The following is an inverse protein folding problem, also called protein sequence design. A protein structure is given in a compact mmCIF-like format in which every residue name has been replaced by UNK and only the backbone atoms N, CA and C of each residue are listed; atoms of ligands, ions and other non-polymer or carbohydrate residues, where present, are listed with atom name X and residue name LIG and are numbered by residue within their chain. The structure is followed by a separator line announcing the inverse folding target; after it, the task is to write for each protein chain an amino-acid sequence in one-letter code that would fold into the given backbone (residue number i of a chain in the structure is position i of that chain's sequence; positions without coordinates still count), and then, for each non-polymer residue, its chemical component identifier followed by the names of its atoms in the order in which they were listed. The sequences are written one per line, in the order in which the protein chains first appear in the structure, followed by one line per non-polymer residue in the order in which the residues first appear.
data_IF_952675078702
#
_entry.id   IF_952675078702
#
_cell.length_a   1.000
_cell.length_b   1.000
_cell.length_c   1.000
_cell.angle_alpha   90.00
_cell.angle_beta   90.00
_cell.angle_gamma   90.00
#
_symmetry.space_group_name_H-M   'P 1'
#
loop_
_entity.id
_entity.type
_entity.pdbx_description
1 polymer ?
#
# COMPACT_ATOMS: atom_id res chain seq x y z
N UNK A 1 -16.87 -34.25 -3.40
CA UNK A 1 -15.67 -34.46 -2.41
C UNK A 1 -14.08 -34.20 -2.88
N UNK A 2 -13.69 -35.09 -3.66
CA UNK A 2 -12.01 -34.63 -3.53
C UNK A 2 -11.72 -33.34 -4.95
N UNK A 3 -12.53 -33.21 -5.89
CA UNK A 3 -13.00 -31.88 -6.32
C UNK A 3 -13.45 -30.95 -5.45
N UNK A 4 -13.76 -30.57 -4.71
CA UNK A 4 -14.12 -29.11 -3.89
C UNK A 4 -12.50 -28.97 -2.90
N UNK A 5 -12.04 -30.41 -2.60
CA UNK A 5 -10.54 -30.28 -1.71
C UNK A 5 -9.49 -29.26 -3.19
N UNK A 6 -9.62 -30.21 -4.36
CA UNK A 6 -8.37 -29.93 -4.96
C UNK A 6 -8.65 -27.93 -5.50
N UNK A 7 -10.47 -27.82 -5.80
CA UNK A 7 -10.11 -26.50 -5.64
C UNK A 7 -10.16 -25.57 -4.12
N UNK A 8 -10.35 -26.22 -3.29
CA UNK A 8 -9.76 -25.18 -2.50
C UNK A 8 -8.34 -24.99 -1.74
N UNK A 9 -7.64 -25.67 -2.00
CA UNK A 9 -6.00 -25.84 -2.37
C UNK A 9 -5.76 -24.68 -3.55
N UNK A 10 -6.28 -24.35 -4.49
CA UNK A 10 -5.62 -23.84 -5.44
C UNK A 10 -5.94 -22.50 -5.69
N UNK A 11 -6.95 -22.08 -4.49
CA UNK A 11 -6.92 -20.62 -4.21
C UNK A 11 -6.55 -20.16 -2.73
N UNK A 12 -6.06 -21.06 -2.53
CA UNK A 12 -5.00 -20.66 -1.22
C UNK A 12 -3.63 -19.92 -1.54
N UNK A 13 -2.86 -20.17 -2.82
CA UNK A 13 -1.99 -19.77 -3.61
C UNK A 13 -1.89 -18.41 -3.89
N UNK A 14 -2.61 -17.83 -3.91
CA UNK A 14 -3.04 -16.41 -4.44
C UNK A 14 -2.28 -15.44 -3.44
N UNK A 15 -2.13 -15.66 -2.04
CA UNK A 15 -1.48 -15.02 -0.63
C UNK A 15 0.39 -15.05 -1.15
N UNK A 16 0.62 -13.92 -2.07
CA UNK A 16 1.99 -13.61 -2.28
C UNK A 16 3.10 -13.41 -1.89
N UNK A 17 3.92 -14.01 -1.30
CA UNK A 17 4.90 -13.10 0.08
C UNK A 17 5.09 -12.07 -0.14
N UNK A 18 5.22 -10.83 0.67
CA UNK A 18 5.49 -10.01 0.61
C UNK A 18 6.56 -9.96 0.18
N UNK A 19 7.50 -8.85 -0.66
CA UNK A 19 8.79 -9.00 -1.01
C UNK A 19 9.72 -8.45 -0.01
N UNK A 20 10.63 -9.12 0.49
CA UNK A 20 11.47 -9.13 1.26
C UNK A 20 12.62 -7.73 1.03
N UNK A 21 12.15 -6.51 1.89
CA UNK A 21 13.16 -5.32 1.96
C UNK A 21 14.46 -5.68 1.96
N UNK A 22 15.12 -6.29 1.45
CA UNK A 22 17.32 -6.45 1.66
C UNK A 22 17.10 -4.54 1.94
N UNK A 23 17.55 -4.34 2.86
CA UNK A 23 17.93 -3.17 3.69
C UNK A 23 19.31 -2.58 2.84
N UNK A 24 19.61 -3.03 1.88
CA UNK A 24 21.14 -3.21 1.49
C UNK A 24 20.91 -3.11 -0.60
N UNK A 25 20.42 -2.17 -0.87
CA UNK A 25 20.18 -1.70 -2.15
C UNK A 25 20.58 -0.43 -2.87
N UNK A 26 21.10 -0.22 -3.99
CA UNK A 26 21.28 0.95 -4.70
C UNK A 26 20.06 1.88 -4.36
N UNK A 27 18.53 1.75 -4.50
CA UNK A 27 17.67 2.42 -4.00
C UNK A 27 17.69 2.62 -2.58
N UNK A 28 17.73 2.00 -1.46
CA UNK A 28 17.58 1.86 -0.06
C UNK A 28 18.79 3.05 0.31
N UNK A 29 20.51 3.41 -0.70
CA UNK A 29 20.92 4.02 -0.59
C UNK A 29 21.13 5.33 -0.79
N UNK A 30 20.36 5.80 -2.23
CA UNK A 30 19.98 6.58 -2.76
C UNK A 30 18.70 7.54 -2.23
N UNK A 31 17.74 6.53 -1.74
CA UNK A 31 16.53 7.01 -0.19
C UNK A 31 17.52 7.70 1.37
N UNK A 32 18.26 6.85 1.49
CA UNK A 32 19.30 7.17 2.77
C UNK A 32 19.93 9.11 2.54
N UNK A 33 20.32 8.84 1.28
CA UNK A 33 21.51 10.14 0.83
C UNK A 33 20.05 11.21 0.94
N UNK A 34 18.83 10.81 0.33
CA UNK A 34 18.60 11.57 -0.08
C UNK A 34 17.47 13.00 1.45
N UNK A 35 17.27 11.25 2.62
CA UNK A 35 17.14 11.76 3.89
C UNK A 35 17.88 12.93 4.43
N UNK A 36 18.88 12.42 4.17
CA UNK A 36 20.56 12.71 5.32
C UNK A 36 20.62 14.21 4.43
N UNK A 37 20.47 14.26 2.89
CA UNK A 37 20.04 16.09 2.97
C UNK A 37 18.91 16.56 2.90
N UNK A 38 17.57 16.31 3.43
CA UNK A 38 16.27 16.77 3.62
C UNK A 38 15.51 16.79 2.32
N UNK A 39 15.99 16.08 1.57
CA UNK A 39 15.04 16.56 -0.07
C UNK A 39 13.73 15.79 0.04
N UNK A 40 13.87 14.83 1.09
CA UNK A 40 12.47 14.06 1.18
C UNK A 40 12.40 14.02 2.78
N UNK A 41 11.12 13.88 3.49
CA UNK A 41 11.08 13.19 4.95
C UNK A 41 11.17 12.24 5.15
N UNK A 42 11.65 12.28 6.21
CA UNK A 42 11.67 11.04 7.39
C UNK A 42 10.23 9.90 7.33
N UNK A 43 9.67 9.15 6.15
CA UNK A 43 8.62 8.11 7.06
C UNK A 43 8.90 7.79 8.23
N UNK A 44 9.38 7.67 9.33
CA UNK A 44 9.58 7.14 10.65
C UNK A 44 8.78 8.14 11.38
N UNK A 45 8.98 9.27 11.23
CA UNK A 45 8.54 10.40 11.93
C UNK A 45 7.19 11.15 11.01
N UNK A 46 7.45 11.07 9.90
CA UNK A 46 6.29 12.21 9.20
C UNK A 46 4.96 11.28 9.46
N UNK A 47 3.73 11.72 8.90
CA UNK A 47 2.13 11.33 9.09
C UNK A 47 2.12 11.42 7.63
N UNK A 48 1.61 9.98 7.39
CA UNK A 48 1.00 10.37 5.91
C UNK A 48 -0.81 10.69 5.99
N UNK A 49 -0.71 11.65 6.14
CA UNK A 49 -2.20 12.24 5.66
C UNK A 49 -2.46 13.55 4.49
N UNK A 50 -2.96 12.73 4.02
CA UNK A 50 -3.71 13.90 2.49
C UNK A 50 -4.42 12.76 1.86
N UNK A 51 -4.82 13.34 0.49
CA UNK A 51 -6.01 13.11 -0.38
C UNK A 51 -4.80 13.13 -1.70
N UNK A 52 -4.66 12.17 -2.66
CA UNK A 52 -4.06 12.20 -3.75
C UNK A 52 -5.37 11.10 -4.79
N UNK A 53 -5.20 11.67 -6.00
CA UNK A 53 -6.22 11.54 -7.44
C UNK A 53 -5.07 10.91 -8.61
N UNK A 54 -5.43 10.20 -9.25
CA UNK A 54 -5.05 9.54 -9.99
C UNK A 54 -5.94 9.08 -11.39
N UNK A 55 -6.63 10.43 -12.50
CA UNK A 55 -7.44 10.12 -13.28
C UNK A 55 -8.65 10.29 -12.05
N UNK A 56 -9.72 9.15 -12.54
CA UNK A 56 -10.66 8.57 -11.22
C UNK A 56 -10.29 7.82 -10.36
N UNK A 57 -9.18 7.07 -10.23
CA UNK A 57 -8.91 6.61 -9.15
C UNK A 57 -9.08 7.95 -7.63
N UNK A 58 -9.42 7.78 -6.55
CA UNK A 58 -8.59 8.34 -5.63
C UNK A 58 -9.00 7.41 -4.40
N UNK A 59 -7.39 8.24 -3.62
CA UNK A 59 -6.63 7.42 -2.41
C UNK A 59 -6.57 8.79 -0.83
N UNK A 60 -7.01 8.41 -0.04
CA UNK A 60 -6.76 9.35 1.33
C UNK A 60 -6.07 8.12 2.40
N UNK A 61 -5.60 9.05 3.47
CA UNK A 61 -5.17 8.75 4.33
C UNK A 61 -5.56 10.06 5.15
N UNK A 62 -5.94 9.47 6.87
CA UNK A 62 -6.82 10.15 7.55
C UNK A 62 -6.01 9.85 9.11
N UNK A 63 -6.08 10.63 9.76
CA UNK A 63 -5.94 10.12 11.23
C UNK A 63 -5.05 11.48 12.16
N UNK A 64 -4.94 10.84 13.53
CA UNK A 64 -3.36 11.84 14.13
C UNK A 64 -2.38 11.58 13.76
N UNK A 65 -1.07 12.50 13.89
CA UNK A 65 0.02 12.39 13.71
C UNK A 65 0.48 11.09 15.15
N UNK A 66 1.35 10.14 14.64
CA UNK A 66 1.57 8.77 14.87
C UNK A 66 0.57 7.85 16.22
N UNK A 67 -0.43 8.20 15.28
CA UNK A 67 -2.12 7.60 15.75
C UNK A 67 -2.58 6.52 15.10
N UNK A 68 -3.63 5.74 14.92
CA UNK A 68 -4.28 4.79 14.54
C UNK A 68 -5.08 5.91 13.17
N UNK A 69 -3.52 5.51 11.71
CA UNK A 69 -4.02 5.94 10.71
C UNK A 69 -4.89 5.15 9.65
N UNK A 70 -6.14 5.33 9.17
CA UNK A 70 -7.20 4.88 8.02
C UNK A 70 -6.49 4.82 6.70
N UNK A 71 -6.06 4.63 5.58
CA UNK A 71 -6.83 4.50 4.42
C UNK A 71 -7.83 4.18 3.95
N UNK A 72 -8.02 4.35 3.01
CA UNK A 72 -8.99 4.16 1.70
C UNK A 72 -8.77 4.23 0.40
N UNK A 73 -8.97 3.63 -0.22
CA UNK A 73 -8.65 3.91 -1.71
C UNK A 73 -10.56 3.43 -2.56
N UNK A 74 -10.36 3.88 -3.48
CA UNK A 74 -11.31 3.66 -4.38
C UNK A 74 -10.98 4.06 -6.09
N UNK A 75 -10.56 2.53 -6.90
CA UNK A 75 -10.57 2.45 -8.14
C UNK A 75 -11.77 2.54 -8.93
N UNK A 76 -11.34 3.08 -10.21
CA UNK A 76 -12.85 3.04 -11.10
C UNK A 76 -11.97 2.38 -12.55
N UNK A 77 -12.63 1.01 -13.03
CA UNK A 77 -12.11 0.46 -13.92
C UNK A 77 -12.96 1.17 -15.28
N UNK A 78 -14.13 1.77 -15.42
CA UNK A 78 -15.04 2.12 -16.00
C UNK A 78 -15.93 1.33 -16.27
N UNK A 79 -17.09 1.47 -17.31
CA UNK A 79 -18.22 1.17 -17.45
C UNK A 79 -19.10 0.83 -16.50
N UNK A 80 -18.87 1.54 -15.68
CA UNK A 80 -19.29 1.71 -13.74
C UNK A 80 -19.17 0.82 -13.23
N UNK A 81 -17.73 -0.29 -13.53
CA UNK A 81 -17.31 -1.03 -12.16
C UNK A 81 -16.48 0.06 -11.45
N UNK A 82 -16.12 -0.31 -10.19
CA UNK A 82 -15.22 0.56 -9.21
C UNK A 82 -15.09 -0.82 -7.98
N UNK A 83 -13.85 -0.51 -7.78
CA UNK A 83 -13.51 -1.06 -6.46
C UNK A 83 -13.24 -0.27 -5.32
N UNK A 84 -13.83 -0.82 -3.68
CA UNK A 84 -13.00 0.33 -2.84
C UNK A 84 -13.06 -0.03 -1.90
N UNK A 85 -11.88 0.12 -1.21
CA UNK A 85 -11.13 -0.85 -0.01
C UNK A 85 -10.76 0.14 1.27
N UNK A 86 -10.53 -0.25 2.09
CA UNK A 86 -10.16 0.37 3.51
C UNK A 86 -9.46 -0.46 4.85
N UNK A 87 -8.38 0.17 5.18
CA UNK A 87 -7.60 -0.30 6.35
C UNK A 87 -6.94 0.82 7.06
N UNK A 88 -6.47 -0.31 8.06
CA UNK A 88 -4.92 0.75 9.00
C UNK A 88 -3.77 0.87 8.19
N UNK A 89 -3.33 1.62 8.07
CA UNK A 89 -1.59 1.95 8.31
C UNK A 89 -0.61 1.67 8.73
#
# INVERSE_FOLDING_TARGET
MRVSIALALAIAGCSGEAPDRSPDTPGSKLEAAALEQGLIVDPATATLGGSWARDSDRLCVVGEERGDQRIGIVTDYGEGQACSATGLV
#
